data_IF_422445015197
#
_entry.id   IF_422445015197
#
_cell.length_a   1.000
_cell.length_b   1.000
_cell.length_c   1.000
_cell.angle_alpha   90.00
_cell.angle_beta   90.00
_cell.angle_gamma   90.00
#
_symmetry.space_group_name_H-M   'P 1'
#
loop_
_entity.id
_entity.type
_entity.pdbx_description
1 polymer ?
#
# COMPACT_ATOMS: atom_id res chain seq x y z
N UNK A 1 28.25 11.02 5.47
CA UNK A 1 26.70 10.16 4.91
C UNK A 1 25.85 10.67 5.40
N UNK A 2 24.84 10.10 4.11
CA UNK A 2 23.23 10.54 4.39
C UNK A 2 22.48 10.53 5.60
N UNK A 3 22.02 11.30 6.36
CA UNK A 3 21.38 11.02 7.79
C UNK A 3 19.95 9.96 7.35
N UNK A 4 19.84 8.93 7.65
CA UNK A 4 19.11 8.51 7.54
C UNK A 4 18.17 8.12 8.63
N UNK A 5 16.32 8.30 9.06
CA UNK A 5 15.67 8.35 10.03
C UNK A 5 14.17 8.08 9.49
N UNK A 6 13.41 7.34 10.48
CA UNK A 6 12.24 6.70 10.32
C UNK A 6 11.19 7.34 11.73
N UNK A 7 10.08 8.07 11.25
CA UNK A 7 9.45 8.86 11.86
C UNK A 7 7.90 8.40 11.40
N UNK A 8 6.95 8.82 12.78
CA UNK A 8 5.56 8.48 12.03
C UNK A 8 5.35 9.79 10.58
N UNK A 9 4.38 9.42 10.08
CA UNK A 9 3.64 9.98 9.25
C UNK A 9 3.15 11.02 9.53
N UNK A 10 2.85 12.28 8.60
CA UNK A 10 2.34 13.72 8.56
C UNK A 10 1.41 13.95 7.70
N UNK A 11 0.23 14.58 7.75
CA UNK A 11 -0.59 15.09 6.43
C UNK A 11 0.73 16.09 5.40
N UNK A 12 1.55 16.35 5.89
CA UNK A 12 2.52 16.91 5.10
C UNK A 12 3.25 16.52 3.69
N UNK A 13 3.25 14.81 4.63
CA UNK A 13 4.28 14.17 3.44
C UNK A 13 3.31 13.53 2.55
N UNK A 14 1.71 13.62 2.46
CA UNK A 14 1.19 12.79 1.80
C UNK A 14 1.61 13.38 -0.13
N UNK A 15 2.02 14.54 -0.31
CA UNK A 15 2.65 14.40 -1.73
C UNK A 15 3.87 13.62 -1.78
N UNK A 16 4.75 12.90 -0.57
CA UNK A 16 5.61 11.97 -1.04
C UNK A 16 4.99 10.46 -1.25
N UNK A 17 4.10 10.29 -0.75
CA UNK A 17 3.17 9.14 -0.33
C UNK A 17 2.51 9.06 -2.11
N UNK A 18 2.26 10.04 -2.65
CA UNK A 18 1.96 10.02 -3.91
C UNK A 18 2.85 9.51 -4.83
N UNK A 19 3.74 10.28 -4.87
CA UNK A 19 5.31 10.50 -5.56
C UNK A 19 5.95 8.84 -5.57
N UNK A 20 6.06 8.69 -4.47
CA UNK A 20 6.75 7.34 -3.97
C UNK A 20 6.19 6.07 -4.94
N UNK A 21 4.72 6.16 -4.21
CA UNK A 21 3.81 4.79 -4.63
C UNK A 21 4.13 4.70 -7.03
N UNK A 22 3.55 6.32 -7.21
CA UNK A 22 3.80 6.51 -8.53
C UNK A 22 5.52 5.97 -8.61
N UNK A 23 6.69 5.90 -8.05
CA UNK A 23 8.07 5.58 -8.83
C UNK A 23 8.02 4.27 -8.17
N UNK A 24 7.73 3.41 -7.86
CA UNK A 24 7.38 2.41 -7.44
C UNK A 24 6.66 1.42 -7.96
N UNK A 25 5.00 1.79 -8.64
CA UNK A 25 4.54 1.28 -9.07
C UNK A 25 4.06 0.27 -10.48
N UNK A 26 5.02 0.40 -10.82
CA UNK A 26 5.64 -0.81 -11.80
C UNK A 26 6.46 -2.24 -11.09
N UNK A 27 5.50 -2.76 -10.57
CA UNK A 27 5.81 -4.01 -9.63
C UNK A 27 7.64 -3.54 -9.07
N UNK A 28 7.87 -2.42 -8.86
CA UNK A 28 9.26 -2.25 -7.82
C UNK A 28 10.00 -0.87 -8.57
N UNK A 29 9.63 -0.51 -10.14
CA UNK A 29 9.82 0.28 -10.88
C UNK A 29 8.97 1.53 -11.13
N UNK A 30 9.64 2.68 -11.85
CA UNK A 30 9.21 3.54 -12.15
C UNK A 30 8.21 3.82 -12.76
N UNK A 31 6.44 4.17 -12.47
CA UNK A 31 5.54 4.03 -13.70
C UNK A 31 4.94 5.39 -13.72
N UNK A 32 5.83 6.15 -13.61
CA UNK A 32 5.51 7.69 -14.32
C UNK A 32 5.16 7.69 -15.57
N UNK A 33 5.56 7.20 -16.77
CA UNK A 33 5.40 6.84 -17.90
C UNK A 33 4.33 6.15 -18.70
N UNK A 34 3.46 5.41 -17.32
CA UNK A 34 2.87 4.40 -17.64
C UNK A 34 0.70 5.29 -17.40
N UNK A 35 1.02 6.33 -16.40
CA UNK A 35 -0.29 7.61 -16.27
C UNK A 35 0.01 8.57 -16.88
N UNK A 36 -1.16 9.25 -17.25
CA UNK A 36 -1.47 10.61 -17.59
C UNK A 36 -1.74 11.16 -16.23
N UNK A 37 -2.29 11.12 -15.51
CA UNK A 37 -2.90 11.25 -14.06
C UNK A 37 -1.80 10.39 -12.95
N UNK A 38 -0.72 11.08 -12.42
CA UNK A 38 -0.02 10.56 -11.52
C UNK A 38 -0.37 9.96 -10.06
N UNK A 39 -1.77 10.60 -9.84
CA UNK A 39 -2.17 10.54 -8.97
C UNK A 39 -3.24 9.02 -8.50
N UNK A 40 -3.63 8.70 -9.04
CA UNK A 40 -4.59 7.33 -9.52
C UNK A 40 -3.96 6.19 -8.78
N UNK A 41 -2.65 5.45 -8.91
CA UNK A 41 -2.02 4.81 -8.27
C UNK A 41 -1.87 5.09 -6.78
N UNK A 42 -1.37 6.14 -6.51
CA UNK A 42 -1.58 6.50 -5.02
C UNK A 42 -2.96 7.44 -4.46
N UNK A 43 -3.77 7.56 -4.95
CA UNK A 43 -5.21 7.25 -4.89
C UNK A 43 -5.49 5.93 -4.17
N UNK A 44 -5.27 4.85 -4.47
CA UNK A 44 -6.22 3.71 -3.94
C UNK A 44 -4.67 2.89 -3.17
N UNK A 45 -3.65 3.17 -3.43
CA UNK A 45 -2.41 1.93 -2.80
C UNK A 45 -1.47 2.74 -1.69
N UNK A 46 -2.07 4.48 -1.06
CA UNK A 46 -1.03 5.29 -1.16
C UNK A 46 -1.91 6.06 0.44
N UNK A 47 -2.43 7.11 -0.12
CA UNK A 47 -3.42 8.27 0.54
C UNK A 47 -3.76 7.75 1.54
N UNK A 48 -5.05 6.60 1.04
CA UNK A 48 -6.09 6.05 1.75
C UNK A 48 -6.07 5.81 3.42
N UNK A 49 -4.82 5.25 3.34
CA UNK A 49 -4.24 4.64 5.20
C UNK A 49 -3.97 5.99 5.73
N UNK A 50 -3.47 7.34 5.09
CA UNK A 50 -2.92 8.05 6.51
C UNK A 50 -4.06 8.98 6.29
N UNK A 51 -5.26 9.32 6.31
CA UNK A 51 -6.98 9.62 6.58
C UNK A 51 -7.38 8.56 7.01
N UNK A 52 -7.06 6.82 7.12
CA UNK A 52 -8.03 6.44 7.67
C UNK A 52 -7.20 6.15 9.14
N UNK A 53 -6.12 5.98 9.42
CA UNK A 53 -5.12 5.11 10.59
C UNK A 53 -4.53 5.41 10.29
N UNK A 54 -3.50 7.24 10.52
CA UNK A 54 -2.39 7.80 10.49
C UNK A 54 -1.34 7.35 11.19
N UNK A 55 -1.58 7.24 12.77
CA UNK A 55 -0.49 6.20 13.35
C UNK A 55 0.15 4.77 13.14
N UNK A 56 -0.74 4.05 12.19
CA UNK A 56 0.08 2.88 11.40
C UNK A 56 0.84 3.23 9.95
N UNK A 57 1.09 5.14 9.28
CA UNK A 57 1.94 5.30 8.83
C UNK A 57 3.07 5.43 9.08
N UNK A 58 4.21 5.16 8.64
CA UNK A 58 5.90 5.78 8.73
C UNK A 58 6.48 5.93 7.67
N UNK A 59 7.46 7.10 7.85
CA UNK A 59 8.22 7.28 6.31
C UNK A 59 9.71 7.28 7.00
N UNK A 60 10.47 6.54 6.04
CA UNK A 60 11.62 6.14 6.09
C UNK A 60 12.20 7.68 5.29
N UNK A 61 12.85 8.57 6.14
CA UNK A 61 13.75 10.10 4.82
C UNK A 61 15.22 9.70 5.10
N UNK A 62 15.43 10.52 4.14
CA UNK A 62 17.18 10.99 4.00
C UNK A 62 17.42 12.49 3.55
N UNK A 63 17.87 12.57 4.54
CA UNK A 63 18.06 14.22 4.87
C UNK A 63 17.04 15.05 5.10
N UNK A 64 16.21 14.76 5.65
CA UNK A 64 14.89 14.98 5.98
C UNK A 64 14.17 14.86 5.19
N UNK A 65 13.93 14.42 3.89
CA UNK A 65 13.25 13.94 2.50
C UNK A 65 12.16 12.58 2.68
N UNK A 66 11.67 12.55 2.58
CA UNK A 66 10.68 11.10 2.73
C UNK A 66 11.14 10.32 1.16
N UNK A 67 11.84 9.24 1.37
CA UNK A 67 12.12 8.05 -0.04
C UNK A 67 11.79 7.48 0.54
N UNK A 68 10.79 6.94 1.30
CA UNK A 68 9.92 5.46 1.67
C UNK A 68 9.06 5.76 2.23
N UNK A 69 7.88 4.80 2.88
CA UNK A 69 6.30 5.08 3.19
C UNK A 69 6.93 3.20 3.89
N UNK A 70 5.98 2.84 5.10
CA UNK A 70 5.11 2.24 4.98
C UNK A 70 3.77 2.43 5.56
N UNK A 71 2.54 2.10 5.30
CA UNK A 71 0.95 2.63 5.70
C UNK A 71 0.14 0.99 5.79
N UNK A 72 -0.11 1.08 7.09
CA UNK A 72 -1.12 0.24 7.81
C UNK A 72 -2.49 0.45 8.03
N UNK A 73 -3.47 -0.48 7.86
CA UNK A 73 -4.37 -0.37 8.48
C UNK A 73 -4.77 -1.69 9.19
N UNK A 74 -5.57 -1.37 10.77
CA UNK A 74 -5.26 -2.68 11.76
C UNK A 74 -6.10 -3.67 11.28
N UNK A 75 -7.18 -2.55 10.48
CA UNK A 75 -8.99 -4.14 10.27
C UNK A 75 -9.18 -3.61 8.72
N UNK A 76 -8.93 -4.72 8.13
CA UNK A 76 -8.62 -4.80 6.66
C UNK A 76 -10.21 -4.19 6.54
N UNK A 77 -11.45 -4.98 7.33
CA UNK A 77 -12.81 -4.93 7.04
C UNK A 77 -13.10 -3.69 7.43
N UNK A 78 -12.45 -3.08 8.43
CA UNK A 78 -13.68 -1.73 8.53
C UNK A 78 -12.37 -0.68 7.81
N UNK A 79 -11.24 -0.51 7.23
CA UNK A 79 -10.76 -0.26 6.17
C UNK A 79 -11.43 -0.16 4.68
N UNK A 80 -12.21 -1.12 4.28
CA UNK A 80 -12.60 -1.61 3.04
C UNK A 80 -14.21 -0.78 3.15
N UNK A 81 -14.85 -0.81 4.44
CA UNK A 81 -16.20 -0.63 4.66
C UNK A 81 -16.00 1.23 4.40
N UNK A 82 -14.94 1.97 4.99
CA UNK A 82 -14.63 2.91 5.20
C UNK A 82 -14.33 3.63 3.94
N UNK A 83 -13.27 2.89 3.03
CA UNK A 83 -13.12 3.03 1.55
C UNK A 83 -14.26 3.18 0.77
N UNK A 84 -15.52 2.23 1.10
CA UNK A 84 -16.20 2.69 0.32
C UNK A 84 -17.73 3.23 0.56
N UNK A 85 -17.60 4.19 2.04
CA UNK A 85 -18.53 5.35 1.99
C UNK A 85 -17.98 6.49 2.26
N UNK A 86 -16.52 6.60 2.36
CA UNK A 86 -15.74 8.09 2.40
C UNK A 86 -15.37 8.27 1.71
N UNK A 87 -14.41 7.49 1.06
CA UNK A 87 -12.95 7.85 0.44
C UNK A 87 -13.43 7.24 -1.42
N UNK A 88 -13.89 6.13 -1.84
CA UNK A 88 -14.45 6.05 -3.23
C UNK A 88 -15.40 7.09 -3.60
N UNK A 89 -16.83 7.21 -3.51
CA UNK A 89 -17.69 8.09 -3.47
C UNK A 89 -16.84 9.20 -4.71
N UNK A 90 -16.05 10.30 -4.14
CA UNK A 90 -15.76 11.87 -4.95
C UNK A 90 -14.64 10.89 -5.87
N UNK A 91 -13.97 9.86 -5.99
CA UNK A 91 -13.14 9.73 -6.68
C UNK A 91 -13.69 8.84 -7.88
N UNK A 92 -15.12 8.05 -7.58
CA UNK A 92 -15.97 7.54 -8.73
C UNK A 92 -15.86 8.60 -9.47
N UNK A 93 -16.91 10.23 -8.68
CA UNK A 93 -17.29 11.27 -9.23
C UNK A 93 -16.29 11.46 -10.75
N UNK A 94 -15.11 11.71 -9.45
CA UNK A 94 -13.85 12.35 -10.41
C UNK A 94 -13.61 11.41 -11.57
N UNK A 95 -13.88 10.40 -11.49
CA UNK A 95 -13.19 9.56 -12.73
C UNK A 95 -14.01 9.16 -13.57
N UNK A 96 -15.24 9.22 -13.46
CA UNK A 96 -16.91 9.17 -14.00
C UNK A 96 -16.50 9.00 -15.72
N UNK A 97 -15.96 10.25 -16.35
CA UNK A 97 -15.58 10.14 -17.53
C UNK A 97 -14.38 10.38 -17.92
N UNK A 98 -13.19 9.87 -17.48
CA UNK A 98 -11.76 10.04 -17.45
C UNK A 98 -11.73 8.69 -18.22
N UNK A 99 -12.16 7.96 -18.74
CA UNK A 99 -12.06 6.77 -19.34
C UNK A 99 -11.73 6.89 -21.04
N UNK A 100 -12.51 7.91 -21.11
CA UNK A 100 -13.22 8.32 -22.60
C UNK A 100 -11.82 8.96 -23.39
N UNK A 101 -11.24 9.81 -22.68
CA UNK A 101 -10.49 10.76 -23.81
C UNK A 101 -8.76 10.83 -23.16
N UNK A 102 -8.46 10.49 -21.92
CA UNK A 102 -7.24 10.70 -21.54
C UNK A 102 -6.61 9.16 -20.57
N UNK A 103 -6.71 8.16 -20.91
CA UNK A 103 -6.19 6.80 -20.58
C UNK A 103 -4.81 6.76 -21.46
N UNK A 104 -3.52 7.08 -21.03
CA UNK A 104 -2.67 6.25 -21.38
C UNK A 104 -2.33 5.16 -21.71
N UNK A 105 -2.55 3.93 -20.80
CA UNK A 105 -2.13 2.79 -21.00
C UNK A 105 -3.40 2.04 -19.98
N UNK A 106 -3.19 0.41 -20.36
CA UNK A 106 -4.30 -0.85 -19.68
C UNK A 106 -3.65 -0.50 -18.45
N UNK A 107 -2.52 -0.21 -18.25
CA UNK A 107 -2.29 0.10 -16.58
C UNK A 107 -3.32 0.99 -16.13
N UNK A 108 -3.08 1.77 -16.13
CA UNK A 108 -3.76 3.11 -15.63
C UNK A 108 -5.58 2.81 -15.52
N UNK A 109 -5.88 2.49 -16.77
CA UNK A 109 -7.56 2.02 -16.77
C UNK A 109 -7.84 0.83 -16.03
N UNK A 110 -7.22 -0.01 -16.13
CA UNK A 110 -6.98 -1.16 -14.83
C UNK A 110 -7.40 -0.06 -13.10
N UNK A 111 -6.38 0.74 -13.22
CA UNK A 111 -6.26 1.22 -11.64
C UNK A 111 -7.25 2.25 -11.43
N UNK A 112 -7.71 2.90 -12.55
CA UNK A 112 -9.59 3.53 -12.19
C UNK A 112 -10.10 2.70 -12.21
N UNK A 113 -10.49 1.16 -12.77
CA UNK A 113 -11.36 0.24 -12.62
C UNK A 113 -11.57 -0.21 -11.04
N UNK A 114 -9.98 -0.20 -10.36
CA UNK A 114 -10.33 -0.20 -9.08
C UNK A 114 -11.21 0.44 -7.85
N UNK A 115 -11.33 1.95 -8.53
CA UNK A 115 -13.00 2.30 -7.85
C UNK A 115 -13.71 2.48 -8.28
N UNK A 116 -14.07 1.86 -9.05
CA UNK A 116 -15.38 0.78 -9.19
C UNK A 116 -15.44 -0.49 -8.81
N UNK A 117 -14.86 -1.07 -8.57
CA UNK A 117 -14.68 -2.34 -7.97
C UNK A 117 -15.62 -2.37 -6.47
N UNK A 118 -16.72 -2.86 -6.43
CA UNK A 118 -17.48 -3.25 -5.47
C UNK A 118 -16.62 -3.67 -4.45
N UNK A 119 -15.53 -3.39 -3.00
CA UNK A 119 -15.54 -4.18 -2.05
C UNK A 119 -16.59 -4.83 -1.68
N UNK A 120 -16.38 -6.10 -1.88
CA UNK A 120 -17.90 -7.01 -1.11
C UNK A 120 -17.69 -7.50 0.27
N UNK A 121 -18.01 -6.72 1.28
CA UNK A 121 -18.26 -7.28 2.91
C UNK A 121 -18.57 -8.66 2.76
N UNK A 122 -19.46 -9.49 1.72
CA UNK A 122 -19.79 -10.71 1.70
C UNK A 122 -18.35 -11.73 1.92
N UNK A 123 -17.88 -10.96 0.58
CA UNK A 123 -16.85 -11.73 -0.23
C UNK A 123 -15.56 -11.86 0.91
N UNK A 124 -15.82 -11.11 1.85
CA UNK A 124 -14.76 -10.90 3.49
C UNK A 124 -14.89 -12.24 3.78
N UNK A 125 -16.38 -12.96 3.96
CA UNK A 125 -16.95 -13.97 5.03
C UNK A 125 -15.98 -15.11 4.47
N UNK A 126 -16.02 -15.04 3.10
CA UNK A 126 -14.73 -16.37 2.20
C UNK A 126 -12.91 -16.08 2.28
N UNK A 127 -12.51 -14.68 2.91
CA UNK A 127 -10.94 -14.74 2.99
C UNK A 127 -11.39 -14.96 4.58
N UNK A 128 -11.37 -16.12 5.11
CA UNK A 128 -10.67 -16.71 6.35
C UNK A 128 -9.62 -16.32 6.82
N UNK A 129 -8.71 -16.13 6.25
CA UNK A 129 -7.60 -15.39 6.79
C UNK A 129 -7.69 -13.91 7.31
N UNK A 130 -8.58 -13.03 7.01
CA UNK A 130 -8.92 -12.26 7.79
C UNK A 130 -9.10 -12.25 9.34
N UNK A 131 -9.88 -13.28 9.48
CA UNK A 131 -9.89 -13.42 11.41
C UNK A 131 -7.87 -13.58 11.78
N UNK A 132 -7.24 -14.53 11.13
CA UNK A 132 -6.14 -14.58 11.71
C UNK A 132 -5.40 -13.20 11.72
N UNK A 133 -5.28 -12.75 10.03
CA UNK A 133 -4.49 -11.88 9.58
C UNK A 133 -4.75 -10.25 9.31
N UNK A 134 -5.80 -9.75 10.37
CA UNK A 134 -6.91 -8.81 10.01
C UNK A 134 -6.02 -7.44 10.31
N UNK A 135 -5.01 -7.15 9.89
CA UNK A 135 -4.26 -6.22 9.34
C UNK A 135 -3.69 -6.10 7.84
N UNK A 136 -3.37 -5.42 7.19
CA UNK A 136 -2.96 -5.19 5.98
C UNK A 136 -2.04 -4.38 6.05
N UNK A 137 -0.95 -4.10 4.83
CA UNK A 137 -0.10 -2.92 4.83
C UNK A 137 0.51 -2.82 3.59
N UNK A 138 1.08 -1.51 3.07
CA UNK A 138 1.45 -1.07 1.65
C UNK A 138 2.66 -0.55 1.97
N UNK A 139 3.87 -0.90 0.99
CA UNK A 139 5.47 -0.09 1.26
C UNK A 139 5.76 -0.34 -0.09
N UNK A 140 6.61 0.81 0.08
CA UNK A 140 7.18 1.56 -1.25
C UNK A 140 8.65 2.64 -0.66
N UNK A 141 9.90 1.66 -1.25
CA UNK A 141 10.78 2.36 -1.20
C UNK A 141 11.58 2.98 -2.39
N UNK A 142 11.78 4.16 -2.62
CA UNK A 142 12.52 4.57 -3.78
C UNK A 142 13.94 3.44 -3.57
N UNK A 143 14.64 3.47 -5.25
CA UNK A 143 15.82 3.15 -5.27
C UNK A 143 16.83 3.38 -4.14
N UNK A 144 17.16 5.01 -3.58
CA UNK A 144 17.96 5.57 -2.72
C UNK A 144 17.95 4.80 -1.20
N UNK A 145 16.85 4.09 -1.17
CA UNK A 145 17.06 3.76 0.21
C UNK A 145 16.93 1.86 0.02
N UNK A 146 16.38 1.08 -1.00
CA UNK A 146 16.75 -0.18 -1.23
C UNK A 146 17.91 -0.38 -1.16
N UNK A 147 18.07 -1.61 -0.54
CA UNK A 147 19.01 -2.12 0.09
C UNK A 147 20.32 -1.89 0.79
N UNK A 148 19.69 -0.77 1.89
CA UNK A 148 20.29 -0.63 2.79
C UNK A 148 19.67 -0.94 4.78
N UNK A 149 18.56 -1.72 4.26
CA UNK A 149 17.71 -2.42 5.72
C UNK A 149 16.22 -1.61 5.94
N UNK A 150 16.32 -0.37 5.30
CA UNK A 150 15.02 0.87 5.48
C UNK A 150 13.80 -0.32 5.25
N UNK A 151 13.45 -1.06 4.37
CA UNK A 151 12.31 -1.77 4.42
C UNK A 151 11.97 -2.68 5.59
N UNK A 152 13.00 -3.57 6.25
CA UNK A 152 12.89 -4.10 7.42
C UNK A 152 13.07 -3.48 8.45
N UNK A 153 13.22 -2.38 8.64
CA UNK A 153 13.56 -1.08 9.56
C UNK A 153 11.84 -0.44 9.97
N UNK A 154 11.62 0.24 8.46
CA UNK A 154 9.69 0.56 8.56
C UNK A 154 8.76 -0.76 8.79
N UNK A 155 8.86 -1.82 8.07
CA UNK A 155 7.84 -3.48 8.86
C UNK A 155 8.19 -3.57 9.91
N UNK A 156 9.31 -3.29 11.07
CA UNK A 156 9.18 -3.84 12.39
C UNK A 156 8.48 -2.51 13.42
N UNK A 157 8.77 -1.40 12.76
CA UNK A 157 8.27 0.33 13.05
C UNK A 157 6.44 -0.26 13.31
N UNK A 158 6.00 -0.62 11.81
CA UNK A 158 4.34 -1.00 11.81
C UNK A 158 4.24 -2.15 12.82
N UNK A 159 5.04 -2.91 12.56
CA UNK A 159 4.65 -4.42 13.82
C UNK A 159 4.32 -3.89 15.03
N UNK A 160 5.25 -3.55 15.57
CA UNK A 160 5.39 -2.37 16.83
C UNK A 160 3.97 -1.67 17.29
N UNK A 161 3.67 -0.59 16.10
CA UNK A 161 2.64 -0.18 16.45
C UNK A 161 1.21 -1.01 16.80
N UNK A 162 1.09 -2.12 15.39
CA UNK A 162 0.28 -2.86 15.22
C UNK A 162 0.15 -3.56 16.25
N UNK A 163 0.89 -4.28 17.17
CA UNK A 163 1.10 -4.83 18.63
C UNK A 163 0.39 -4.21 19.88
N UNK A 164 0.81 -2.45 20.01
CA UNK A 164 0.54 -1.40 20.95
C UNK A 164 -1.15 -2.02 20.66
N UNK A 165 -1.67 -2.34 19.47
CA UNK A 165 -3.05 -2.21 18.98
C UNK A 165 -3.78 -3.62 19.44
N UNK A 166 -3.12 -4.76 19.79
CA UNK A 166 -3.74 -6.03 20.17
C UNK A 166 -3.70 -6.80 18.99
N UNK A 167 -2.77 -6.22 17.73
CA UNK A 167 -2.88 -6.60 16.50
C UNK A 167 -1.98 -7.68 16.07
N UNK A 168 -1.94 -8.71 16.18
CA UNK A 168 -0.91 -10.22 16.08
C UNK A 168 -0.84 -10.83 14.44
N UNK A 169 -1.55 -10.52 13.67
CA UNK A 169 -1.29 -11.08 12.36
C UNK A 169 -1.68 -9.74 11.75
N UNK A 170 -0.44 -9.95 10.25
CA UNK A 170 -1.30 -8.88 9.28
C UNK A 170 -0.65 -9.99 8.16
N UNK A 171 -1.61 -8.96 6.75
CA UNK A 171 -1.66 -9.61 5.47
C UNK A 171 -1.06 -8.93 4.78
N UNK A 172 -0.66 -8.93 3.15
CA UNK A 172 -0.27 -8.43 1.51
C UNK A 172 -0.76 -9.01 0.86
N UNK A 173 -0.58 -8.15 -0.11
CA UNK A 173 -0.94 -8.38 -1.45
C UNK A 173 0.55 -7.98 -2.52
N UNK A 174 1.17 -9.00 -3.35
CA UNK A 174 2.27 -8.95 -4.11
C UNK A 174 2.22 -9.39 -5.19
N UNK A 175 2.50 -8.55 -5.98
CA UNK A 175 2.15 -8.93 -7.74
C UNK A 175 3.28 -10.42 -8.18
N UNK A 176 3.16 -11.18 -8.60
CA UNK A 176 3.88 -12.58 -9.15
C UNK A 176 5.29 -12.29 -10.16
N UNK A 177 5.20 -10.65 -10.32
CA UNK A 177 6.16 -10.40 -11.56
C UNK A 177 7.23 -9.59 -10.65
N UNK A 178 7.13 -9.39 -8.87
CA UNK A 178 7.99 -8.33 -7.80
C UNK A 178 8.34 -9.96 -7.51
N UNK A 179 9.82 -10.45 -7.88
CA UNK A 179 10.26 -11.34 -7.02
C UNK A 179 11.06 -11.28 -6.16
N UNK A 180 11.61 -9.60 -6.42
CA UNK A 180 12.64 -9.34 -5.15
C UNK A 180 11.46 -9.01 -3.69
N UNK A 181 10.77 -8.55 -4.41
CA UNK A 181 9.63 -8.06 -3.10
C UNK A 181 9.15 -9.31 -2.20
N UNK A 182 8.30 -10.36 -2.90
CA UNK A 182 8.29 -11.54 -2.49
C UNK A 182 9.33 -12.61 -1.62
N UNK A 183 10.70 -12.38 -2.30
CA UNK A 183 11.87 -12.62 -1.72
C UNK A 183 12.16 -11.84 -0.27
N UNK A 184 11.55 -10.78 -0.29
CA UNK A 184 11.73 -9.77 0.77
C UNK A 184 11.01 -10.26 1.99
N UNK A 185 9.73 -10.12 1.90
CA UNK A 185 8.57 -10.91 1.90
C UNK A 185 8.70 -12.20 3.48
N UNK A 186 9.29 -13.03 2.62
CA UNK A 186 9.82 -14.10 2.67
C UNK A 186 11.02 -14.03 3.88
N UNK A 187 11.71 -13.27 4.03
CA UNK A 187 12.78 -13.01 5.08
C UNK A 187 12.56 -12.33 6.29
N UNK A 188 11.25 -11.55 5.94
CA UNK A 188 10.73 -10.94 7.28
C UNK A 188 9.88 -11.94 7.76
N UNK A 189 9.69 -12.87 7.39
CA UNK A 189 8.56 -14.20 8.03
C UNK A 189 7.21 -14.40 7.57
N UNK A 190 6.90 -13.52 6.22
CA UNK A 190 5.76 -13.74 5.77
C UNK A 190 5.76 -15.03 5.19
N UNK A 191 4.75 -15.77 5.08
CA UNK A 191 4.16 -17.07 4.36
C UNK A 191 3.04 -16.83 3.47
N UNK A 192 2.92 -17.41 2.16
CA UNK A 192 2.09 -17.24 1.44
C UNK A 192 0.65 -18.14 1.61
N UNK A 193 -0.59 -17.32 1.81
CA UNK A 193 -2.01 -17.85 2.27
C UNK A 193 -2.47 -17.78 1.01
N UNK A 194 -2.30 -17.44 -0.03
CA UNK A 194 -3.84 -17.61 -1.17
C UNK A 194 -2.38 -17.25 -2.22
N UNK A 195 -3.04 -18.26 -3.39
CA UNK A 195 -2.06 -17.66 -4.94
C UNK A 195 -3.89 -17.36 -5.74
N UNK A 196 -3.62 -15.84 -6.15
CA UNK A 196 -4.30 -15.45 -7.09
C UNK A 196 -3.55 -15.14 -8.22
N UNK A 197 -4.41 -14.91 -9.78
CA UNK A 197 -4.33 -14.49 -11.05
C UNK A 197 -3.31 -13.46 -10.77
N UNK A 198 -3.26 -12.73 -10.18
CA UNK A 198 -2.14 -11.66 -10.18
C UNK A 198 -0.85 -11.16 -9.35
N UNK A 199 -1.41 -12.50 -8.20
CA UNK A 199 0.06 -12.57 -7.27
C UNK A 199 0.25 -13.55 -6.30
N UNK A 200 0.41 -13.16 -5.47
CA UNK A 200 -0.01 -13.94 -3.75
C UNK A 200 -0.11 -12.48 -2.52
N UNK A 201 -1.25 -13.55 -2.20
CA UNK A 201 -1.63 -13.06 -0.99
C UNK A 201 -0.44 -13.92 0.38
N UNK A 202 0.38 -12.50 1.09
CA UNK A 202 0.90 -13.43 2.20
C UNK A 202 0.93 -12.65 3.17
N UNK A 203 0.79 -13.49 4.62
CA UNK A 203 0.53 -12.84 6.13
C UNK A 203 1.53 -13.53 6.90
N UNK A 204 1.63 -12.90 8.24
CA UNK A 204 2.82 -13.07 9.14
C UNK A 204 2.17 -13.05 10.04
N UNK A 205 2.60 -13.34 11.69
CA UNK A 205 2.33 -12.97 12.57
C UNK A 205 3.34 -12.32 13.32
N UNK A 206 2.76 -11.51 14.34
CA UNK A 206 3.67 -10.38 14.72
C UNK A 206 3.64 -10.23 16.33
#
# INVERSE_FOLDING_TARGET
>A
MAAIAIRGAEFSDLPYFYEICLKTGGAGNDASSLFYDPYIIGQYYAAPYLFFERDLCFVAEMDGVPQGYVAGASDTSAFNRWLESEWLPPLRRRYQNYAHEKIKTDVEKNSVALFYKKLDPAGEAERSFYKTYPAHLHIDLLPSLQGKGQGKALIKTLFAALVQKNVHGVHLGVSRTNAGAIAFYRKMGFASLKEEKWGLVMGAYI
#
